data_IF_832322196342
#
_entry.id   IF_832322196342
#
_cell.length_a   1.000
_cell.length_b   1.000
_cell.length_c   1.000
_cell.angle_alpha   90.00
_cell.angle_beta   90.00
_cell.angle_gamma   90.00
#
_symmetry.space_group_name_H-M   'P 1'
#
loop_
_entity.id
_entity.type
_entity.pdbx_description
1 polymer ?
#
# COMPACT_ATOMS: atom_id res chain seq x y z
N UNK A 1 -31.62 5.82 8.26
CA UNK A 1 -31.35 4.93 6.90
C UNK A 1 -31.95 5.07 6.65
N UNK A 2 -32.34 4.76 5.17
CA UNK A 2 -33.21 4.89 3.80
C UNK A 2 -34.09 3.59 3.95
N UNK A 3 -34.16 2.72 4.93
CA UNK A 3 -35.20 1.90 5.16
C UNK A 3 -35.34 0.48 4.23
N UNK A 4 -33.95 0.76 3.39
CA UNK A 4 -34.60 -0.49 1.89
C UNK A 4 -33.28 -1.69 2.68
N UNK A 5 -32.77 -1.76 3.50
CA UNK A 5 -31.92 -3.04 3.70
C UNK A 5 -33.12 -4.38 3.76
N UNK A 6 -32.29 -5.18 2.51
CA UNK A 6 -33.69 -6.79 2.73
C UNK A 6 -35.06 -6.21 1.24
N UNK A 7 -34.80 -5.41 0.56
CA UNK A 7 -35.61 -5.58 -0.03
C UNK A 7 -35.04 -5.88 -1.39
N UNK A 8 -35.44 -6.76 -2.91
CA UNK A 8 -34.88 -6.78 -3.80
C UNK A 8 -34.44 -5.94 -4.97
N UNK A 9 -33.41 -5.99 -5.31
CA UNK A 9 -32.56 -4.63 -5.50
C UNK A 9 -31.87 -3.84 -5.06
N UNK A 10 -31.67 -3.67 -3.62
CA UNK A 10 -31.07 -2.89 -2.99
C UNK A 10 -29.81 -3.65 -1.77
N UNK A 11 -29.31 -2.77 -1.20
CA UNK A 11 -28.32 -3.56 -0.52
C UNK A 11 -27.24 -2.31 -0.25
N UNK A 12 -26.17 -2.73 0.86
CA UNK A 12 -25.08 -1.92 1.68
C UNK A 12 -24.34 -2.32 0.28
N UNK A 13 -23.78 -1.50 -0.42
CA UNK A 13 -22.32 -1.52 -1.61
C UNK A 13 -21.40 -1.13 -1.12
N UNK A 14 -20.22 -1.95 -1.46
CA UNK A 14 -19.09 -0.77 -1.52
C UNK A 14 -18.49 -0.24 -2.37
N UNK A 15 -18.53 0.80 -2.75
CA UNK A 15 -17.76 1.50 -3.84
C UNK A 15 -16.44 1.44 -4.15
N UNK A 16 -15.90 0.14 -3.60
CA UNK A 16 -14.21 0.34 -4.00
C UNK A 16 -14.10 0.83 -5.81
N UNK A 17 -13.11 1.45 -5.45
CA UNK A 17 -12.26 2.46 -6.72
C UNK A 17 -10.90 1.81 -7.23
N UNK A 18 -10.34 0.81 -6.05
CA UNK A 18 -9.46 0.47 -6.98
C UNK A 18 -9.32 -0.73 -7.45
N UNK A 19 -8.21 -0.60 -8.65
CA UNK A 19 -8.55 -1.95 -9.73
C UNK A 19 -8.24 -3.11 -9.36
N UNK A 20 -7.47 -3.49 -8.44
CA UNK A 20 -7.01 -4.55 -7.55
C UNK A 20 -7.27 -4.92 -6.25
N UNK A 21 -8.52 -4.49 -5.95
CA UNK A 21 -8.97 -4.76 -4.83
C UNK A 21 -9.26 -6.13 -4.00
N UNK A 22 -9.40 -7.16 -4.93
CA UNK A 22 -9.55 -8.25 -5.11
C UNK A 22 -7.79 -9.04 -4.12
N UNK A 23 -7.54 -8.77 -5.59
CA UNK A 23 -5.73 -9.34 -5.65
C UNK A 23 -5.32 -8.38 -4.02
N UNK A 24 -5.65 -7.44 -3.54
CA UNK A 24 -5.26 -6.91 -2.50
C UNK A 24 -5.37 -7.46 -1.30
N UNK A 25 -6.85 -7.84 -1.08
CA UNK A 25 -7.28 -8.80 0.08
C UNK A 25 -6.83 -9.98 -0.09
N UNK A 26 -6.44 -10.45 -0.93
CA UNK A 26 -6.35 -12.19 -0.88
C UNK A 26 -4.75 -12.33 -0.56
N UNK A 27 -3.45 -11.32 -0.81
CA UNK A 27 -2.53 -11.00 -0.72
C UNK A 27 -1.71 -10.21 0.08
N UNK A 28 -2.82 -9.85 1.46
CA UNK A 28 -2.29 -9.03 2.44
C UNK A 28 -2.11 -7.39 1.97
N UNK A 29 -3.29 -6.86 1.80
CA UNK A 29 -3.58 -4.89 1.94
C UNK A 29 -3.25 -4.64 3.73
N UNK A 30 -3.47 -3.95 3.71
CA UNK A 30 -3.64 -3.08 5.42
C UNK A 30 -3.23 -3.89 6.15
N UNK A 31 -4.53 -4.81 6.43
CA UNK A 31 -5.06 -5.52 7.71
C UNK A 31 -4.73 -7.07 7.96
N UNK A 32 -4.14 -8.08 7.05
CA UNK A 32 -3.69 -9.36 7.47
C UNK A 32 -2.39 -9.50 7.21
N UNK A 33 -2.38 -11.08 7.36
CA UNK A 33 -1.41 -11.62 6.87
C UNK A 33 -1.44 -11.89 5.33
N UNK A 34 -0.23 -12.45 4.79
CA UNK A 34 -0.47 -12.88 3.41
C UNK A 34 -1.15 -14.17 3.25
N UNK A 35 -2.36 -13.99 2.49
CA UNK A 35 -3.02 -15.28 2.01
C UNK A 35 -4.49 -14.96 3.16
N UNK A 36 -4.70 -13.99 3.76
CA UNK A 36 -5.99 -13.86 4.85
C UNK A 36 -5.80 -14.06 6.25
N UNK A 37 -4.48 -15.00 6.05
CA UNK A 37 -4.14 -15.23 7.68
C UNK A 37 -3.79 -13.89 8.84
N UNK A 38 -3.78 -14.41 9.94
CA UNK A 38 -4.05 -13.57 11.01
C UNK A 38 -2.76 -13.24 11.60
N UNK A 39 -1.98 -12.01 11.96
CA UNK A 39 -1.24 -11.51 12.64
C UNK A 39 -1.18 -12.01 14.27
N UNK A 40 -2.39 -12.30 15.11
CA UNK A 40 -2.72 -12.56 16.41
C UNK A 40 -2.55 -13.93 16.12
N UNK A 41 -2.56 -15.04 15.45
CA UNK A 41 -2.26 -16.42 14.94
C UNK A 41 -1.38 -16.65 15.07
N UNK A 42 -0.25 -17.28 16.22
CA UNK A 42 1.21 -17.55 16.02
C UNK A 42 1.49 -18.95 15.01
N UNK A 43 0.46 -19.99 14.79
CA UNK A 43 0.10 -21.13 13.52
C UNK A 43 0.79 -19.90 12.20
N UNK A 44 -0.62 -19.02 12.06
CA UNK A 44 -0.32 -18.32 10.62
C UNK A 44 0.85 -17.66 10.70
N UNK A 45 1.65 -16.71 11.87
CA UNK A 45 2.57 -16.41 11.19
C UNK A 45 3.90 -16.93 11.18
N UNK A 46 4.22 -18.11 11.71
CA UNK A 46 5.43 -19.28 11.37
C UNK A 46 4.55 -19.96 10.23
N UNK A 47 3.79 -19.77 9.68
CA UNK A 47 3.22 -20.61 8.15
C UNK A 47 3.83 -19.17 7.00
N UNK A 48 3.46 -17.72 7.41
CA UNK A 48 4.08 -17.24 6.28
C UNK A 48 5.69 -16.59 6.24
N UNK A 49 6.08 -16.95 7.95
CA UNK A 49 7.46 -16.70 7.99
C UNK A 49 8.42 -18.29 7.29
N UNK A 50 7.85 -19.32 7.09
CA UNK A 50 8.55 -20.22 6.14
C UNK A 50 7.74 -20.27 4.56
N UNK A 51 6.70 -19.60 4.52
CA UNK A 51 6.57 -19.24 2.72
C UNK A 51 7.67 -18.15 2.29
N UNK A 52 8.06 -17.23 3.18
CA UNK A 52 8.52 -15.81 2.91
C UNK A 52 10.24 -16.14 3.42
N UNK A 53 10.50 -17.17 3.84
CA UNK A 53 11.64 -17.79 4.12
C UNK A 53 12.45 -16.32 5.27
N UNK A 54 11.51 -15.69 5.74
CA UNK A 54 12.10 -14.72 7.03
C UNK A 54 12.02 -14.79 8.42
N UNK A 55 12.64 -14.71 9.18
CA UNK A 55 12.77 -14.97 10.56
C UNK A 55 11.33 -14.63 11.55
N UNK A 56 11.11 -15.88 11.82
CA UNK A 56 9.24 -15.56 12.49
C UNK A 56 8.99 -14.02 13.54
N UNK A 57 9.97 -13.93 14.10
CA UNK A 57 10.35 -12.68 15.10
C UNK A 57 10.05 -11.27 14.12
N UNK A 58 10.41 -11.53 12.84
CA UNK A 58 10.18 -10.36 11.87
C UNK A 58 8.94 -10.12 11.72
N UNK A 59 8.21 -11.18 12.18
CA UNK A 59 6.38 -10.76 11.29
C UNK A 59 6.00 -10.32 12.51
N UNK A 60 5.34 -8.78 12.81
CA UNK A 60 4.91 -8.30 14.09
C UNK A 60 4.27 -9.40 14.99
N UNK A 61 3.29 -9.75 16.05
CA UNK A 61 2.12 -10.13 16.71
C UNK A 61 1.26 -9.38 17.37
N UNK A 62 1.65 -8.02 16.76
CA UNK A 62 0.32 -7.13 16.84
C UNK A 62 -0.22 -6.61 15.95
N UNK A 63 -1.02 -6.36 16.01
CA UNK A 63 -1.97 -4.78 14.57
C UNK A 63 -1.07 -4.12 14.66
N UNK A 64 -0.95 -3.78 13.49
CA UNK A 64 -0.44 -2.01 13.14
C UNK A 64 -1.48 -1.11 13.83
N UNK A 65 -0.79 0.09 13.71
CA UNK A 65 -1.67 1.37 14.24
C UNK A 65 -2.74 1.34 13.26
N UNK A 66 -4.26 1.99 13.01
CA UNK A 66 -5.14 2.06 12.73
C UNK A 66 -4.50 3.39 12.09
N UNK A 67 -5.54 4.18 10.69
CA UNK A 67 -5.08 4.89 10.11
C UNK A 67 -5.11 6.34 10.53
N UNK A 68 -5.87 6.68 11.75
CA UNK A 68 -6.06 8.13 12.47
C UNK A 68 -4.98 7.81 13.70
N UNK A 69 -4.55 6.71 14.19
CA UNK A 69 -3.39 6.66 14.98
C UNK A 69 -2.10 7.17 14.60
N UNK A 70 -2.14 6.68 13.22
CA UNK A 70 -0.79 7.02 12.84
C UNK A 70 -0.64 8.83 12.64
N UNK A 71 -1.34 9.44 12.40
CA UNK A 71 -1.57 10.95 12.52
C UNK A 71 -1.80 11.07 13.89
N UNK A 72 -2.44 10.34 14.33
CA UNK A 72 -2.44 11.23 16.18
C UNK A 72 -0.92 10.73 16.95
N UNK A 73 0.06 9.62 16.34
CA UNK A 73 0.98 9.51 16.44
C UNK A 73 2.76 10.49 15.83
N UNK A 74 1.84 10.55 15.05
CA UNK A 74 2.81 11.74 13.98
C UNK A 74 2.87 13.36 14.96
N UNK A 75 1.14 13.63 15.65
CA UNK A 75 1.15 15.02 16.42
C UNK A 75 2.03 14.48 17.55
N UNK A 76 1.87 13.40 18.25
CA UNK A 76 2.54 12.66 19.68
C UNK A 76 3.99 13.06 19.18
N UNK A 77 4.54 13.03 18.12
CA UNK A 77 6.03 12.95 18.02
C UNK A 77 6.34 11.54 18.04
N UNK A 78 5.70 10.47 17.86
CA UNK A 78 5.47 9.14 18.08
C UNK A 78 6.58 8.52 16.52
N UNK A 79 5.74 9.59 15.79
CA UNK A 79 6.15 8.88 14.61
C UNK A 79 6.76 9.95 13.77
N UNK A 80 8.25 9.52 13.65
CA UNK A 80 9.30 10.85 12.87
C UNK A 80 8.97 10.90 11.09
N UNK A 81 9.38 9.26 11.06
CA UNK A 81 9.05 8.87 9.12
C UNK A 81 7.98 8.18 8.71
N UNK A 82 7.83 8.88 7.51
CA UNK A 82 6.22 7.98 6.96
C UNK A 82 6.93 8.24 5.52
N UNK A 83 5.60 6.51 5.03
CA UNK A 83 6.57 6.62 3.71
C UNK A 83 4.70 6.66 2.38
N UNK A 84 4.16 7.49 2.34
CA UNK A 84 2.34 7.57 2.12
C UNK A 84 3.02 6.81 -0.03
N UNK A 85 2.05 5.66 0.10
CA UNK A 85 2.29 5.48 -1.41
C UNK A 85 0.61 5.50 -2.09
N UNK A 86 0.69 6.47 -3.08
CA UNK A 86 -0.54 5.58 -4.52
C UNK A 86 -1.41 6.59 -3.85
N UNK A 87 -1.64 7.42 -2.42
CA UNK A 87 -2.70 8.27 -1.47
C UNK A 87 -2.35 9.76 -1.64
N UNK A 88 -3.38 10.68 -1.69
CA UNK A 88 -2.93 11.87 -1.59
C UNK A 88 -3.80 12.45 -0.05
N UNK A 89 -3.28 11.74 1.35
CA UNK A 89 -3.43 12.11 2.30
C UNK A 89 -3.84 13.37 2.73
N UNK A 90 -3.06 14.50 2.36
CA UNK A 90 -3.30 15.90 2.70
C UNK A 90 -4.77 16.27 2.28
N UNK A 91 -5.07 15.72 1.33
CA UNK A 91 -6.56 16.20 0.69
C UNK A 91 -7.54 15.08 1.12
N UNK A 92 -7.40 13.85 0.70
CA UNK A 92 -8.50 12.84 1.22
C UNK A 92 -8.39 12.81 2.90
N UNK A 93 -8.01 12.86 4.06
CA UNK A 93 -8.24 12.54 5.12
C UNK A 93 -9.64 13.57 5.53
N UNK A 94 -10.51 13.14 6.10
CA UNK A 94 -11.53 13.87 7.12
C UNK A 94 -11.63 15.34 7.58
N UNK A 95 -10.39 15.45 8.23
CA UNK A 95 -10.04 16.49 8.57
C UNK A 95 -8.57 16.95 7.82
N UNK A 96 -8.59 17.59 7.18
CA UNK A 96 -7.50 17.69 5.81
C UNK A 96 -6.35 18.80 7.05
N UNK A 97 -7.17 20.05 7.70
CA UNK A 97 -6.12 21.03 8.50
C UNK A 97 -5.20 20.39 9.64
N UNK A 98 -5.76 19.03 9.99
CA UNK A 98 -5.43 18.09 11.42
C UNK A 98 -4.50 17.24 10.41
N UNK A 99 -5.12 16.68 9.34
CA UNK A 99 -4.45 15.83 8.64
C UNK A 99 -2.57 16.57 7.86
N UNK A 100 -2.94 17.97 7.78
CA UNK A 100 -1.40 19.06 6.55
C UNK A 100 -0.96 19.09 8.03
N UNK A 101 -1.10 19.56 9.15
CA UNK A 101 -0.32 19.92 10.36
C UNK A 101 0.34 18.92 10.96
N UNK A 102 -0.24 17.60 10.76
CA UNK A 102 0.64 16.30 11.37
C UNK A 102 2.02 15.83 10.38
N UNK A 103 1.35 16.41 9.09
CA UNK A 103 2.74 15.62 7.84
C UNK A 103 4.00 16.70 8.32
N UNK A 104 3.33 17.86 8.04
CA UNK A 104 4.34 18.82 8.36
C UNK A 104 5.12 18.48 9.48
N UNK A 105 5.09 18.20 10.36
CA UNK A 105 5.70 17.65 11.13
C UNK A 105 6.72 16.80 11.17
N UNK A 106 6.35 15.94 10.37
CA UNK A 106 7.08 14.76 10.24
C UNK A 106 8.88 15.33 9.99
N UNK A 107 10.04 14.39 10.77
CA UNK A 107 11.37 14.47 10.23
C UNK A 107 11.92 14.35 8.63
N UNK A 108 10.81 13.06 8.44
CA UNK A 108 11.05 12.28 6.92
C UNK A 108 9.81 12.23 6.33
N UNK A 109 9.28 12.84 5.07
CA UNK A 109 8.31 12.32 4.60
C UNK A 109 8.61 11.30 3.26
N UNK A 110 8.12 10.39 2.81
CA UNK A 110 8.51 9.82 1.50
C UNK A 110 7.08 10.06 0.76
N UNK A 111 7.09 10.19 -0.53
CA UNK A 111 5.94 10.01 -1.12
C UNK A 111 5.69 9.45 -2.65
N UNK A 112 5.35 8.23 -2.86
CA UNK A 112 5.43 7.56 -4.20
C UNK A 112 4.38 7.57 -4.53
N UNK A 113 4.06 8.48 -5.20
CA UNK A 113 2.78 9.03 -6.68
C UNK A 113 3.17 9.01 -8.15
N UNK A 114 2.24 8.77 -8.54
CA UNK A 114 2.32 9.43 -10.07
C UNK A 114 2.29 10.80 -10.30
N UNK A 115 1.66 11.65 -9.40
CA UNK A 115 1.73 12.86 -9.99
C UNK A 115 2.34 13.85 -8.66
N UNK A 116 3.54 14.48 -8.97
CA UNK A 116 4.14 15.34 -7.89
C UNK A 116 3.42 16.51 -7.33
N UNK A 117 2.53 17.04 -8.05
CA UNK A 117 1.82 18.64 -8.12
C UNK A 117 0.35 17.91 -6.87
N UNK A 118 0.36 16.65 -6.19
CA UNK A 118 -0.67 16.40 -5.00
C UNK A 118 0.17 17.06 -3.94
N UNK A 119 -1.57 17.18 -3.02
CA UNK A 119 -1.41 18.10 -1.95
C UNK A 119 -0.55 17.57 -0.41
N UNK A 120 -0.23 16.20 -1.02
CA UNK A 120 0.71 15.29 -0.22
C UNK A 120 2.13 15.37 -0.98
N UNK A 121 1.90 14.78 -2.11
CA UNK A 121 3.66 15.22 -2.78
C UNK A 121 4.46 16.38 -2.77
N UNK A 122 3.78 17.99 -2.83
CA UNK A 122 4.53 18.83 -2.74
C UNK A 122 4.74 19.01 -1.28
N UNK A 123 4.50 18.36 -0.09
CA UNK A 123 5.23 18.40 1.03
C UNK A 123 6.57 16.95 1.19
N UNK A 124 6.19 16.33 0.59
CA UNK A 124 7.66 15.28 0.51
C UNK A 124 9.01 15.54 0.77
N UNK A 125 9.21 15.20 1.34
CA UNK A 125 11.08 15.48 1.51
C UNK A 125 11.67 14.62 0.69
N UNK A 126 11.01 13.12 0.12
CA UNK A 126 11.84 12.86 -1.02
C UNK A 126 10.52 12.19 -1.67
N UNK A 127 10.41 12.59 -3.27
CA UNK A 127 9.44 12.10 -4.11
C UNK A 127 9.74 10.80 -4.71
N UNK A 128 9.18 9.83 -4.75
CA UNK A 128 9.39 8.26 -5.91
C UNK A 128 8.47 8.36 -6.98
N UNK A 129 9.11 8.88 -8.20
CA UNK A 129 7.98 8.45 -9.02
C UNK A 129 7.33 7.67 -9.62
N UNK A 130 6.17 7.24 -9.41
CA UNK A 130 5.60 5.95 -9.88
C UNK A 130 5.37 5.98 -11.27
N UNK A 131 4.80 4.87 -11.60
CA UNK A 131 4.65 4.66 -13.26
C UNK A 131 3.28 4.42 -13.05
N UNK A 132 2.53 4.85 -14.36
CA UNK A 132 0.77 4.49 -14.36
C UNK A 132 0.70 3.25 -14.83
N UNK A 133 -0.58 2.74 -15.17
CA UNK A 133 -1.27 1.35 -15.56
C UNK A 133 -0.44 0.95 -17.16
N UNK A 134 -0.58 2.22 -17.87
CA UNK A 134 -0.05 1.35 -19.05
C UNK A 134 1.51 1.32 -19.12
N UNK A 135 2.07 1.72 -18.06
CA UNK A 135 3.54 2.17 -17.97
C UNK A 135 4.28 1.03 -17.36
N UNK A 136 3.45 0.31 -16.63
CA UNK A 136 4.18 -0.79 -16.04
C UNK A 136 3.73 -2.05 -16.38
N UNK A 137 4.20 -3.51 -15.91
CA UNK A 137 3.27 -4.86 -15.68
C UNK A 137 2.93 -4.84 -14.62
N UNK A 138 1.85 -6.04 -14.27
CA UNK A 138 1.80 -6.58 -13.05
C UNK A 138 0.45 -7.54 -13.26
N UNK A 139 -0.13 -8.28 -12.53
CA UNK A 139 -1.43 -9.12 -12.68
C UNK A 139 -2.59 -8.18 -11.52
N UNK A 140 -3.66 -8.74 -11.72
CA UNK A 140 -4.68 -8.38 -10.75
C UNK A 140 -5.96 -9.36 -11.53
N UNK A 141 -6.20 -9.33 -10.16
CA UNK A 141 -7.77 -10.38 -9.88
C UNK A 141 -9.17 -9.29 -9.86
N UNK A 142 -10.45 -9.52 -10.82
CA UNK A 142 -11.20 -8.80 -10.69
C UNK A 142 -11.94 -9.71 -9.41
N UNK A 143 -13.39 -9.24 -9.60
CA UNK A 143 -15.02 -9.57 -8.61
C UNK A 143 -14.82 -10.88 -8.73
N UNK A 144 -15.30 -11.49 -10.46
CA UNK A 144 -15.24 -12.86 -10.92
C UNK A 144 -13.25 -13.79 -10.37
N UNK A 145 -12.79 -13.61 -9.36
CA UNK A 145 -11.46 -13.86 -9.11
C UNK A 145 -10.65 -14.48 -10.43
N UNK A 146 -11.26 -13.76 -11.49
CA UNK A 146 -9.85 -14.05 -12.77
C UNK A 146 -8.84 -12.87 -12.70
N UNK A 147 -8.16 -14.01 -13.17
CA UNK A 147 -6.39 -13.58 -13.13
C UNK A 147 -6.44 -12.64 -14.08
N UNK A 148 -5.72 -11.69 -14.58
CA UNK A 148 -5.67 -10.95 -15.42
C UNK A 148 -4.31 -10.17 -15.46
N UNK A 149 -3.53 -10.21 -16.53
CA UNK A 149 -2.11 -9.66 -16.79
C UNK A 149 -1.93 -8.09 -17.66
N UNK A 150 -1.61 -7.14 -16.65
CA UNK A 150 -1.43 -5.72 -17.57
C UNK A 150 -0.25 -5.82 -17.76
N UNK A 151 0.25 -5.49 -19.10
CA UNK A 151 1.27 -5.57 -20.09
C UNK A 151 1.31 -3.95 -20.49
N UNK A 152 2.44 -3.66 -20.56
CA UNK A 152 3.34 -2.35 -20.62
C UNK A 152 2.81 -2.13 -21.95
N UNK A 153 2.45 -0.90 -22.56
CA UNK A 153 1.68 -0.42 -23.65
C UNK A 153 3.00 1.00 -23.66
N UNK A 154 3.43 1.59 -22.74
CA UNK A 154 4.00 2.97 -23.18
C UNK A 154 5.52 3.07 -22.14
N UNK A 155 6.25 3.86 -22.60
CA UNK A 155 7.76 4.18 -21.73
C UNK A 155 7.03 5.09 -20.47
N UNK A 156 7.79 4.64 -19.46
CA UNK A 156 7.11 5.64 -18.03
C UNK A 156 8.16 7.03 -18.21
N UNK A 157 7.26 8.43 -17.70
CA UNK A 157 8.28 9.28 -18.12
C UNK A 157 8.77 9.47 -17.04
N UNK A 158 10.02 10.44 -17.39
CA UNK A 158 11.51 10.29 -16.83
C UNK A 158 11.87 9.27 -15.78
N UNK A 159 12.12 9.54 -15.04
CA UNK A 159 12.52 8.46 -13.79
C UNK A 159 11.48 7.53 -13.16
N UNK A 160 9.78 8.07 -13.49
CA UNK A 160 9.00 6.97 -12.85
C UNK A 160 9.02 5.68 -13.09
N UNK A 161 8.86 4.32 -12.06
CA UNK A 161 9.24 3.45 -11.75
C UNK A 161 8.19 2.97 -11.40
N UNK A 162 7.91 1.27 -11.65
CA UNK A 162 6.62 0.66 -11.30
C UNK A 162 6.87 -0.39 -10.00
N UNK A 163 5.92 0.05 -9.01
CA UNK A 163 6.13 -0.05 -7.17
C UNK A 163 6.87 -1.24 -7.33
N UNK A 164 6.88 -2.41 -8.25
CA UNK A 164 7.91 -3.13 -7.64
C UNK A 164 9.33 -3.15 -8.05
N UNK A 165 9.72 -2.25 -8.96
CA UNK A 165 10.91 -1.74 -9.39
C UNK A 165 11.56 -0.84 -7.98
N UNK A 166 10.42 -0.26 -7.43
CA UNK A 166 11.06 0.75 -6.67
C UNK A 166 11.02 0.03 -5.19
N UNK A 167 10.65 -1.01 -4.67
CA UNK A 167 10.73 -1.82 -3.80
C UNK A 167 12.17 -2.59 -3.51
N UNK A 168 12.16 -3.20 -5.11
CA UNK A 168 13.31 -4.38 -4.98
C UNK A 168 14.57 -3.07 -5.40
N UNK A 169 14.47 -2.36 -5.55
CA UNK A 169 15.84 -1.18 -5.66
C UNK A 169 16.21 -0.47 -3.93
N UNK A 170 14.72 -0.39 -3.36
CA UNK A 170 15.36 -0.07 -2.18
C UNK A 170 15.90 -1.35 -1.08
N UNK A 171 15.51 -2.53 -1.58
CA UNK A 171 16.00 -3.64 -0.62
C UNK A 171 17.19 -3.91 -1.33
N UNK A 172 17.76 -3.59 -2.54
CA UNK A 172 18.95 -3.71 -3.09
C UNK A 172 19.82 -2.89 -2.07
N UNK A 173 19.79 -1.53 -1.82
CA UNK A 173 20.26 -0.69 -0.86
C UNK A 173 20.67 -1.02 0.38
N UNK A 174 19.15 -1.49 0.99
CA UNK A 174 19.10 -2.27 2.63
C UNK A 174 19.77 -3.33 2.27
N UNK A 175 20.19 -4.53 1.62
CA UNK A 175 20.85 -5.44 1.66
C UNK A 175 20.53 -6.67 1.67
N UNK A 176 19.19 -6.68 1.29
CA UNK A 176 18.26 -7.51 1.36
C UNK A 176 17.77 -7.91 0.11
N UNK A 177 18.17 -7.52 -1.51
CA UNK A 177 17.82 -7.53 -2.72
C UNK A 177 17.89 -9.18 -3.26
N UNK A 178 18.59 -9.70 -2.09
CA UNK A 178 18.48 -11.43 -2.70
C UNK A 178 17.20 -12.18 -2.77
N UNK A 179 15.96 -11.42 -1.55
CA UNK A 179 14.96 -11.91 -1.36
C UNK A 179 13.83 -12.01 -3.13
N UNK A 180 14.40 -10.67 -3.54
CA UNK A 180 13.72 -10.37 -4.91
C UNK A 180 14.51 -11.10 -6.01
N UNK A 181 15.95 -12.17 -6.05
CA UNK A 181 16.53 -12.53 -6.69
C UNK A 181 15.68 -13.23 -8.12
N UNK A 182 14.47 -14.35 -7.45
CA UNK A 182 13.74 -15.15 -8.25
C UNK A 182 12.86 -13.81 -9.47
N UNK A 183 12.20 -13.32 -8.59
CA UNK A 183 11.16 -12.20 -9.02
C UNK A 183 11.69 -11.29 -9.87
N UNK A 184 11.58 -11.62 -11.12
CA UNK A 184 12.34 -10.59 -12.13
C UNK A 184 11.21 -9.71 -12.54
N UNK A 185 9.43 -9.90 -12.62
CA UNK A 185 8.27 -9.26 -12.84
C UNK A 185 7.60 -9.05 -11.99
N UNK A 186 6.91 -8.04 -12.26
CA UNK A 186 5.15 -8.43 -11.05
C UNK A 186 4.21 -9.27 -11.56
N UNK A 187 4.37 -9.99 -12.49
CA UNK A 187 3.58 -11.44 -13.53
C UNK A 187 3.83 -12.53 -12.59
#
# INVERSE_FOLDING_TARGET
MTGNIGRPGTGANSVTGQCNAMGSRLFANASGLLGGRDFLNAGHRAEVSRLLHIAPEKIPAKNSLAYDQILQGVADGKIKGLWVIATNTAHSWVDSARANGSLDQLEFLVVQDMYATTDTAQRAHLFLPAAGWGEKEGTFINSERRFGHIKKVSRAPGHAMSDFNSFRLIANYWGCGEVFSQWTSPQ
#
